data_IF_967271804243
#
_entry.id   IF_967271804243
#
_cell.length_a   1.000
_cell.length_b   1.000
_cell.length_c   1.000
_cell.angle_alpha   90.00
_cell.angle_beta   90.00
_cell.angle_gamma   90.00
#
_symmetry.space_group_name_H-M   'P 1'
#
loop_
_entity.id
_entity.type
_entity.pdbx_description
1 polymer ?
#
# COMPACT_ATOMS: atom_id res chain seq x y z
N UNK A 1 -9.93 0.50 -29.74
CA UNK A 1 -10.07 2.16 -30.63
C UNK A 1 -9.00 3.07 -31.04
N UNK A 2 -8.96 3.04 -32.33
CA UNK A 2 -7.74 3.59 -33.35
C UNK A 2 -7.57 5.08 -33.11
N UNK A 3 -6.78 5.35 -32.60
CA UNK A 3 -7.23 7.17 -32.50
C UNK A 3 -6.49 7.75 -33.95
N UNK A 4 -6.78 8.33 -34.73
CA UNK A 4 -6.01 9.28 -35.95
C UNK A 4 -5.08 9.91 -35.45
N UNK A 5 -3.88 9.68 -35.70
CA UNK A 5 -2.33 10.59 -35.58
C UNK A 5 -2.52 11.75 -36.42
N UNK A 6 -1.89 13.28 -35.99
CA UNK A 6 -1.91 14.07 -36.94
C UNK A 6 -0.76 14.51 -36.38
N UNK A 7 0.27 15.20 -37.29
CA UNK A 7 1.31 16.46 -36.84
C UNK A 7 0.37 17.78 -36.46
N UNK A 8 0.93 18.04 -35.50
CA UNK A 8 0.99 19.71 -34.67
C UNK A 8 1.76 20.72 -35.51
N UNK A 9 1.10 22.13 -35.78
CA UNK A 9 1.74 23.22 -35.94
C UNK A 9 3.47 23.27 -35.59
N UNK A 10 4.09 22.40 -35.10
CA UNK A 10 5.28 22.19 -34.62
C UNK A 10 6.15 21.06 -34.83
N UNK A 11 5.27 20.01 -35.43
CA UNK A 11 5.85 18.74 -36.52
C UNK A 11 5.68 17.71 -35.03
N UNK A 12 4.69 17.97 -34.30
CA UNK A 12 4.73 17.39 -33.18
C UNK A 12 3.67 15.91 -33.57
N UNK A 13 4.22 14.67 -33.30
CA UNK A 13 2.48 13.69 -33.44
C UNK A 13 1.35 13.98 -32.15
N UNK A 14 0.74 14.15 -33.06
CA UNK A 14 -0.66 14.66 -31.91
C UNK A 14 -2.23 13.07 -31.75
N UNK A 15 -2.63 12.85 -30.95
CA UNK A 15 -3.81 11.71 -31.43
C UNK A 15 -5.07 13.27 -31.68
N UNK A 16 -5.87 13.00 -32.50
CA UNK A 16 -6.96 13.82 -32.53
C UNK A 16 -8.52 13.06 -32.17
N UNK A 17 -8.85 14.19 -31.27
CA UNK A 17 -9.92 13.24 -30.85
C UNK A 17 -11.50 14.14 -30.79
N UNK A 18 -12.04 14.13 -31.18
CA UNK A 18 -13.21 14.21 -31.41
C UNK A 18 -14.46 14.50 -30.29
N UNK A 19 -14.53 15.64 -30.23
CA UNK A 19 -15.63 16.18 -28.93
C UNK A 19 -16.67 16.34 -29.56
N UNK A 20 -18.42 16.46 -29.87
CA UNK A 20 -18.82 16.71 -31.04
C UNK A 20 -18.50 17.45 -32.16
N UNK A 21 -18.52 18.57 -32.08
CA UNK A 21 -18.29 19.07 -33.34
C UNK A 21 -16.76 19.98 -33.38
N UNK A 22 -15.69 19.44 -31.91
CA UNK A 22 -14.53 20.30 -31.62
C UNK A 22 -13.70 19.50 -31.89
N UNK A 23 -12.25 19.57 -32.53
CA UNK A 23 -11.36 18.27 -32.42
C UNK A 23 -10.36 18.98 -31.55
N UNK A 24 -10.12 18.28 -30.61
CA UNK A 24 -8.34 18.52 -29.73
C UNK A 24 -7.38 17.57 -30.43
N UNK A 25 -6.26 18.35 -29.76
CA UNK A 25 -5.15 17.79 -30.34
C UNK A 25 -4.26 17.15 -29.19
N UNK A 26 -3.91 16.15 -28.72
CA UNK A 26 -2.81 15.69 -27.70
C UNK A 26 -1.95 14.67 -28.27
N UNK A 27 -0.52 15.29 -27.69
CA UNK A 27 0.75 14.38 -27.55
C UNK A 27 0.79 13.37 -27.30
N UNK A 28 0.81 12.00 -28.47
CA UNK A 28 1.17 10.59 -28.03
C UNK A 28 1.41 10.41 -26.89
N UNK A 29 2.84 11.25 -26.39
CA UNK A 29 3.44 10.44 -24.96
C UNK A 29 2.09 10.77 -24.17
N UNK A 30 1.57 12.06 -23.58
CA UNK A 30 1.02 12.34 -22.34
C UNK A 30 -0.26 11.34 -22.35
N UNK A 31 -0.92 11.19 -23.60
CA UNK A 31 -1.78 10.01 -23.97
C UNK A 31 -1.55 8.36 -23.37
N UNK A 32 -0.35 8.11 -23.62
CA UNK A 32 0.33 7.06 -23.66
C UNK A 32 0.45 6.73 -21.88
N UNK A 33 1.14 7.49 -21.54
CA UNK A 33 1.60 8.15 -20.13
C UNK A 33 0.27 8.32 -19.48
N UNK A 34 -0.74 8.69 -19.64
CA UNK A 34 -2.36 8.83 -18.88
C UNK A 34 -2.50 7.35 -18.80
N UNK A 35 -2.83 6.54 -19.93
CA UNK A 35 -2.97 4.73 -19.69
C UNK A 35 -2.00 4.14 -19.00
N UNK A 36 -0.99 4.07 -19.01
CA UNK A 36 0.22 3.69 -18.33
C UNK A 36 0.11 3.71 -17.21
N UNK A 37 -0.10 5.06 -16.26
CA UNK A 37 -0.62 5.61 -14.95
C UNK A 37 -2.14 4.68 -14.58
N UNK A 38 -2.77 3.99 -15.88
CA UNK A 38 -3.78 3.59 -15.21
C UNK A 38 -5.13 4.41 -15.43
N UNK A 39 -5.23 5.71 -15.52
CA UNK A 39 -6.33 6.53 -15.57
C UNK A 39 -7.19 5.84 -16.91
N UNK A 40 -8.35 5.71 -16.20
CA UNK A 40 -9.68 5.69 -17.08
C UNK A 40 -9.82 5.65 -18.64
N UNK A 41 -10.44 6.12 -19.58
CA UNK A 41 -10.42 6.37 -20.78
C UNK A 41 -11.52 7.58 -20.70
N UNK A 42 -13.00 7.19 -19.62
CA UNK A 42 -13.22 8.91 -20.02
C UNK A 42 -12.18 9.82 -18.55
N UNK A 43 -12.11 9.48 -18.00
CA UNK A 43 -11.15 10.40 -17.18
C UNK A 43 -10.24 11.10 -18.32
N UNK A 44 -9.73 10.66 -18.71
CA UNK A 44 -8.84 10.99 -19.89
C UNK A 44 -9.43 12.11 -20.96
N UNK A 45 -10.49 12.02 -21.36
CA UNK A 45 -11.37 12.50 -22.08
C UNK A 45 -11.98 13.25 -21.30
N UNK A 46 -12.25 13.55 -20.27
CA UNK A 46 -12.75 14.93 -19.49
C UNK A 46 -11.88 15.77 -19.31
N UNK A 47 -9.96 15.52 -19.27
CA UNK A 47 -9.76 16.22 -18.71
C UNK A 47 -8.68 17.06 -20.10
N UNK A 48 -8.32 16.61 -21.14
CA UNK A 48 -8.40 16.60 -22.52
C UNK A 48 -9.33 18.33 -23.15
N UNK A 49 -10.79 17.19 -22.89
CA UNK A 49 -11.66 18.77 -23.04
C UNK A 49 -11.28 19.97 -22.59
N UNK A 50 -10.85 20.48 -21.51
CA UNK A 50 -10.40 21.64 -20.82
C UNK A 50 -9.10 22.62 -21.30
N UNK A 51 -8.20 21.44 -22.14
CA UNK A 51 -7.38 21.68 -22.56
C UNK A 51 -5.90 21.03 -22.73
N UNK A 52 -4.89 21.25 -23.57
CA UNK A 52 -3.94 20.44 -23.20
C UNK A 52 -3.07 20.85 -22.19
N UNK A 53 -2.82 21.90 -21.91
CA UNK A 53 -1.87 22.44 -20.56
C UNK A 53 -2.18 21.89 -19.07
N UNK A 54 -4.29 21.80 -19.10
CA UNK A 54 -4.79 21.57 -17.74
C UNK A 54 -4.91 19.91 -17.86
N UNK A 55 -4.62 19.37 -19.08
CA UNK A 55 -4.27 17.63 -19.32
C UNK A 55 -2.84 17.45 -18.79
N UNK A 56 -1.82 17.81 -18.87
CA UNK A 56 -0.79 17.70 -18.51
C UNK A 56 -0.17 17.35 -17.18
N UNK A 57 -0.95 18.60 -16.50
CA UNK A 57 -1.08 19.25 -14.73
C UNK A 57 -1.69 17.98 -14.05
N UNK A 58 -2.72 17.65 -14.95
CA UNK A 58 -3.63 16.57 -13.99
C UNK A 58 -2.70 15.24 -14.19
N UNK A 59 -2.37 15.10 -15.07
CA UNK A 59 -1.26 13.67 -15.36
C UNK A 59 -0.20 13.48 -14.11
N UNK A 60 0.24 15.22 -13.80
CA UNK A 60 1.35 14.84 -12.82
C UNK A 60 0.79 14.86 -11.74
N UNK A 61 -0.19 15.52 -11.33
CA UNK A 61 -1.10 15.65 -10.00
C UNK A 61 -1.58 13.49 -9.69
N UNK A 62 -1.85 13.44 -11.17
CA UNK A 62 -2.73 11.97 -10.68
C UNK A 62 -1.11 10.92 -10.49
N UNK A 63 0.07 11.26 -10.96
CA UNK A 63 1.26 10.37 -10.64
C UNK A 63 1.54 10.34 -9.32
N UNK A 64 1.66 11.60 -8.67
CA UNK A 64 1.88 11.83 -7.60
C UNK A 64 0.76 11.39 -6.70
N UNK A 65 0.00 11.58 -6.61
CA UNK A 65 -0.58 10.95 -5.57
C UNK A 65 -0.93 9.48 -5.94
N UNK A 66 -0.95 8.70 -7.01
CA UNK A 66 -0.61 7.19 -6.77
C UNK A 66 0.61 6.57 -6.47
N UNK A 67 1.67 7.44 -6.26
CA UNK A 67 2.95 6.98 -5.78
C UNK A 67 2.75 7.55 -4.58
N UNK A 68 2.26 8.56 -3.60
CA UNK A 68 1.78 8.52 -2.08
C UNK A 68 1.04 7.35 -1.81
N UNK A 69 -0.18 6.75 -2.75
CA UNK A 69 -0.61 6.29 -2.16
C UNK A 69 -0.21 4.70 -1.87
N UNK A 70 0.95 4.44 -3.00
CA UNK A 70 1.83 2.76 -2.72
C UNK A 70 2.39 2.95 -1.76
N UNK A 71 3.13 4.06 -1.23
CA UNK A 71 3.97 4.36 -0.22
C UNK A 71 2.64 4.30 0.82
N UNK A 72 1.80 4.72 1.61
CA UNK A 72 0.80 4.73 2.25
C UNK A 72 0.53 3.11 2.49
N UNK A 73 0.38 2.43 1.48
CA UNK A 73 0.06 0.76 1.85
C UNK A 73 1.38 0.25 1.77
N UNK A 74 2.76 0.58 1.81
CA UNK A 74 3.59 -0.04 2.31
C UNK A 74 3.96 0.11 3.69
N UNK A 75 3.28 1.15 4.31
CA UNK A 75 3.57 1.59 5.72
C UNK A 75 2.85 0.75 6.79
N UNK A 76 1.10 0.70 5.94
CA UNK A 76 0.35 -0.21 6.22
C UNK A 76 0.96 -1.13 6.72
N UNK A 77 1.36 -2.19 5.41
CA UNK A 77 1.74 -3.42 6.10
C UNK A 77 2.81 -3.58 6.69
N UNK A 78 3.67 -2.45 6.96
CA UNK A 78 4.94 -2.61 8.09
C UNK A 78 4.37 -2.67 9.80
N UNK A 79 3.28 -1.27 9.83
CA UNK A 79 2.89 -1.53 10.91
C UNK A 79 1.34 -2.59 11.39
N UNK A 80 0.57 -3.51 10.50
CA UNK A 80 0.55 -4.47 10.61
C UNK A 80 1.71 -5.75 11.26
N UNK A 81 2.60 -5.44 10.19
CA UNK A 81 3.47 -7.06 10.86
C UNK A 81 3.89 -6.79 12.02
N UNK A 82 4.24 -5.21 12.43
CA UNK A 82 4.42 -4.84 14.30
C UNK A 82 3.44 -5.29 14.70
N UNK A 83 2.44 -4.83 14.86
CA UNK A 83 0.99 -5.09 15.54
C UNK A 83 1.33 -6.79 15.84
N UNK A 84 1.56 -7.81 15.01
CA UNK A 84 1.09 -8.80 14.55
C UNK A 84 2.10 -10.20 15.81
N UNK A 85 3.42 -9.27 15.65
CA UNK A 85 4.90 -9.26 16.74
C UNK A 85 4.78 -9.23 18.22
N UNK A 86 3.87 -8.00 18.26
CA UNK A 86 3.53 -7.66 19.59
C UNK A 86 2.19 -8.59 20.06
N UNK A 87 0.84 -8.75 19.37
CA UNK A 87 0.33 -9.44 20.03
C UNK A 87 1.34 -11.34 20.14
N UNK A 88 1.87 -11.63 19.19
CA UNK A 88 2.80 -12.87 19.52
C UNK A 88 3.07 -12.95 20.91
N UNK A 89 4.11 -11.73 20.88
CA UNK A 89 4.65 -11.49 22.39
C UNK A 89 4.16 -11.63 23.17
N UNK A 90 2.71 -11.00 23.53
CA UNK A 90 1.98 -11.12 24.61
C UNK A 90 0.87 -11.95 24.68
N UNK A 91 0.99 -12.78 23.46
CA UNK A 91 0.28 -14.33 23.59
C UNK A 91 1.32 -15.44 24.30
N UNK A 92 2.78 -15.36 23.83
CA UNK A 92 3.57 -16.30 24.72
C UNK A 92 3.83 -16.09 26.02
N UNK A 93 3.61 -14.81 26.53
CA UNK A 93 3.76 -14.22 27.84
C UNK A 93 2.38 -15.06 28.83
N UNK A 94 1.51 -14.43 28.46
CA UNK A 94 0.29 -14.77 29.25
C UNK A 94 0.18 -16.72 29.16
N UNK A 95 0.75 -17.14 28.00
CA UNK A 95 1.04 -18.63 28.15
C UNK A 95 1.98 -18.63 29.26
N UNK A 96 3.03 -18.01 29.32
CA UNK A 96 4.12 -18.16 30.59
C UNK A 96 3.82 -18.08 31.69
N UNK A 97 2.37 -17.28 31.91
CA UNK A 97 2.05 -16.58 33.06
C UNK A 97 1.39 -17.98 33.66
N UNK A 98 0.31 -18.09 32.56
CA UNK A 98 -0.45 -19.26 32.71
C UNK A 98 -0.31 -20.30 33.53
N UNK A 99 0.60 -20.80 32.89
CA UNK A 99 1.91 -22.03 33.08
C UNK A 99 2.22 -22.05 34.35
N UNK A 100 3.18 -21.23 35.05
CA UNK A 100 3.49 -20.66 36.16
C UNK A 100 2.05 -20.53 37.36
N UNK A 101 1.10 -20.19 36.91
CA UNK A 101 0.13 -20.06 37.85
C UNK A 101 -0.99 -21.72 38.29
N UNK A 102 -0.66 -22.27 36.82
CA UNK A 102 -0.96 -23.72 36.98
C UNK A 102 0.13 -24.61 38.04
N UNK A 103 0.83 -24.41 37.64
CA UNK A 103 2.02 -24.67 38.66
C UNK A 103 1.91 -24.61 39.81
N UNK A 104 1.57 -23.72 40.67
CA UNK A 104 1.72 -22.89 41.77
C UNK A 104 0.33 -23.96 42.09
N UNK A 105 -0.76 -23.97 41.56
CA UNK A 105 -1.85 -24.72 42.01
C UNK A 105 -1.72 -26.22 42.40
N UNK A 106 -0.72 -26.81 41.20
CA UNK A 106 -0.87 -28.34 41.23
C UNK A 106 -0.05 -28.90 42.12
N UNK A 107 1.03 -29.00 42.75
CA UNK A 107 0.72 -29.21 44.11
C UNK A 107 1.90 -28.55 45.25
N UNK A 108 1.31 -28.22 46.56
CA UNK A 108 2.47 -27.29 47.05
C UNK A 108 3.29 -28.47 48.08
N UNK A 109 3.16 -29.68 48.01
CA UNK A 109 4.24 -30.66 48.79
C UNK A 109 4.78 -31.01 47.88
N UNK A 110 4.85 -30.99 46.48
CA UNK A 110 6.18 -31.36 45.42
C UNK A 110 6.92 -30.35 45.11
N UNK A 111 6.55 -29.45 45.64
CA UNK A 111 7.63 -27.77 45.62
C UNK A 111 8.51 -28.04 47.03
N UNK A 112 7.75 -28.43 48.12
CA UNK A 112 8.48 -28.48 49.22
C UNK A 112 9.32 -29.76 48.86
N UNK A 113 8.96 -30.97 48.83
CA UNK A 113 9.69 -32.44 48.27
C UNK A 113 10.65 -31.90 47.39
N UNK A 114 10.94 -31.13 46.51
CA UNK A 114 11.57 -31.25 45.14
C UNK A 114 12.76 -30.04 45.80
N UNK A 115 12.30 -28.81 46.05
CA UNK A 115 13.46 -28.28 46.94
C UNK A 115 14.16 -28.73 47.87
N UNK A 116 13.61 -29.62 48.86
CA UNK A 116 14.06 -29.86 50.53
C UNK A 116 14.98 -31.36 49.50
N UNK A 117 14.94 -32.08 48.69
CA UNK A 117 15.87 -32.88 48.01
C UNK A 117 16.65 -32.35 47.55
N UNK A 118 17.13 -31.27 46.61
CA UNK A 118 17.86 -30.65 45.91
C UNK A 118 18.93 -29.71 47.05
N UNK A 119 18.50 -29.27 47.93
CA UNK A 119 19.15 -28.29 48.85
C UNK A 119 19.54 -29.15 50.55
N UNK A 120 19.01 -30.11 50.42
CA UNK A 120 19.33 -30.88 51.84
C UNK A 120 20.80 -31.34 52.02
N UNK A 121 21.78 -31.04 51.11
CA UNK A 121 23.00 -31.57 50.79
C UNK A 121 23.89 -30.67 51.21
N UNK A 122 23.44 -29.55 51.34
CA UNK A 122 24.10 -27.76 51.95
C UNK A 122 24.29 -27.87 53.49
N UNK A 123 24.18 -28.76 54.26
CA UNK A 123 24.55 -28.63 55.46
C UNK A 123 25.79 -29.17 55.47
#
# INVERSE_FOLDING_TARGET
MALKRTKDKHGEVCFVLKFGNNENLIQVEDYQLAKDLGMAHTTIRKHIKQGPENFKKYIEKYDRAKGLQRLAVKDREREERRLARIEAKQRKEQKRLKMIEDAKCRDPYWFDITLNQMFKGWS
#
